data_IF_993171226330
#
_entry.id   IF_993171226330
#
_cell.length_a   1.000
_cell.length_b   1.000
_cell.length_c   1.000
_cell.angle_alpha   90.00
_cell.angle_beta   90.00
_cell.angle_gamma   90.00
#
_symmetry.space_group_name_H-M   'P 1'
#
loop_
_entity.id
_entity.type
_entity.pdbx_description
1 polymer ?
#
# COMPACT_ATOMS: atom_id res chain seq x y z
N UNK A 1 -16.91 -1.41 -24.60
CA UNK A 1 -15.85 -2.15 -24.48
C UNK A 1 -14.90 -1.98 -23.63
N UNK A 2 -13.96 -2.08 -22.93
CA UNK A 2 -13.83 -1.61 -21.60
C UNK A 2 -11.98 -1.97 -22.09
N UNK A 3 -11.45 -0.29 -22.57
CA UNK A 3 -10.43 -0.02 -23.20
C UNK A 3 -9.07 -0.47 -22.69
N UNK A 4 -9.18 -1.07 -20.93
CA UNK A 4 -8.19 -1.61 -20.07
C UNK A 4 -8.10 -3.08 -20.19
N UNK A 5 -9.25 -3.71 -20.74
CA UNK A 5 -9.00 -5.49 -20.82
C UNK A 5 -8.27 -6.04 -22.14
N UNK A 6 -8.33 -5.08 -23.11
CA UNK A 6 -7.69 -5.41 -24.16
C UNK A 6 -5.94 -5.65 -24.46
N UNK A 7 -5.39 -5.13 -23.37
CA UNK A 7 -3.91 -5.28 -23.92
C UNK A 7 -3.51 -6.66 -23.92
N UNK A 8 -2.72 -6.95 -25.37
CA UNK A 8 -2.01 -8.01 -24.73
C UNK A 8 -0.62 -8.16 -23.78
N UNK A 9 -1.10 -9.21 -23.00
CA UNK A 9 -0.19 -9.58 -22.82
C UNK A 9 1.27 -9.88 -22.74
N UNK A 10 2.51 -8.87 -22.46
CA UNK A 10 3.63 -9.21 -22.99
C UNK A 10 4.42 -10.50 -21.67
N UNK A 11 5.74 -10.66 -22.11
CA UNK A 11 6.50 -11.53 -21.24
C UNK A 11 7.61 -10.16 -20.86
N UNK A 12 7.35 -9.12 -21.29
CA UNK A 12 7.72 -7.65 -20.43
C UNK A 12 7.29 -7.02 -19.09
N UNK A 13 5.35 -7.37 -20.07
CA UNK A 13 4.21 -6.62 -18.99
C UNK A 13 4.65 -7.59 -17.66
N UNK A 14 4.91 -9.38 -17.97
CA UNK A 14 4.10 -9.85 -16.89
C UNK A 14 5.70 -9.89 -15.75
N UNK A 15 6.51 -10.11 -16.66
CA UNK A 15 7.82 -9.55 -15.50
C UNK A 15 8.01 -8.24 -14.59
N UNK A 16 7.39 -7.08 -15.54
CA UNK A 16 6.84 -5.61 -14.78
C UNK A 16 5.50 -6.03 -13.62
N UNK A 17 4.46 -6.65 -13.67
CA UNK A 17 3.91 -7.01 -12.85
C UNK A 17 3.89 -7.48 -11.87
N UNK A 18 4.96 -8.92 -11.96
CA UNK A 18 5.29 -9.77 -10.93
C UNK A 18 6.25 -8.94 -10.19
N UNK A 19 7.53 -7.83 -10.59
CA UNK A 19 8.11 -7.36 -10.04
C UNK A 19 7.50 -5.91 -9.38
N UNK A 20 6.42 -5.63 -9.52
CA UNK A 20 5.43 -4.55 -8.84
C UNK A 20 4.51 -5.19 -7.35
N UNK A 21 4.59 -6.43 -7.85
CA UNK A 21 3.66 -7.55 -6.95
C UNK A 21 4.50 -7.31 -5.99
N UNK A 22 5.47 -8.39 -6.12
CA UNK A 22 6.84 -8.29 -5.09
C UNK A 22 6.36 -6.68 -4.21
N UNK A 23 6.94 -5.86 -4.42
CA UNK A 23 6.92 -4.24 -4.24
C UNK A 23 6.07 -4.22 -3.41
N UNK A 24 4.95 -4.13 -3.32
CA UNK A 24 3.33 -4.24 -2.84
C UNK A 24 3.50 -4.96 -1.32
N UNK A 25 3.35 -6.60 -1.84
CA UNK A 25 3.45 -7.45 -0.93
C UNK A 25 4.65 -7.69 0.35
N UNK A 26 5.67 -7.24 -0.40
CA UNK A 26 6.43 -6.80 0.83
C UNK A 26 6.36 -5.34 1.85
N UNK A 27 5.77 -4.53 1.27
CA UNK A 27 5.34 -3.33 1.89
C UNK A 27 4.16 -3.43 3.23
N UNK A 28 2.90 -4.50 2.66
CA UNK A 28 2.28 -4.56 3.44
C UNK A 28 2.71 -5.45 4.33
N UNK A 29 3.34 -6.55 4.47
CA UNK A 29 4.05 -7.78 5.10
C UNK A 29 5.16 -6.88 6.47
N UNK A 30 5.33 -5.25 6.34
CA UNK A 30 6.05 -4.42 7.09
C UNK A 30 5.20 -4.30 8.23
N UNK A 31 4.46 -3.82 8.17
CA UNK A 31 3.28 -3.02 9.57
C UNK A 31 2.79 -3.93 10.30
N UNK A 32 2.80 -5.64 10.28
CA UNK A 32 2.20 -7.11 10.94
C UNK A 32 3.39 -6.56 12.32
N UNK A 33 2.66 -6.29 13.34
CA UNK A 33 3.31 -7.29 15.04
C UNK A 33 2.82 -8.00 15.82
N UNK A 34 1.75 -8.53 15.21
CA UNK A 34 1.41 -9.94 15.18
C UNK A 34 2.04 -10.52 16.17
N UNK A 35 1.53 -11.33 17.41
CA UNK A 35 2.45 -12.21 18.32
C UNK A 35 3.63 -11.51 18.87
N UNK A 36 3.31 -10.32 18.84
CA UNK A 36 4.47 -9.24 19.75
C UNK A 36 5.46 -9.25 18.72
N UNK A 37 5.40 -9.38 17.20
CA UNK A 37 7.08 -8.96 16.75
C UNK A 37 7.20 -7.75 16.69
N UNK A 38 8.26 -7.76 16.74
CA UNK A 38 8.90 -6.03 16.99
C UNK A 38 8.95 -5.57 14.91
N UNK A 39 8.32 -4.74 15.01
CA UNK A 39 8.55 -4.24 13.33
C UNK A 39 9.52 -3.05 13.37
N UNK A 40 9.89 -3.23 12.09
CA UNK A 40 11.59 -2.65 11.53
C UNK A 40 10.84 -2.13 10.16
N UNK A 41 11.00 -0.78 9.72
CA UNK A 41 10.17 -0.16 8.68
C UNK A 41 11.37 0.22 7.80
N UNK A 42 12.68 -0.24 8.34
CA UNK A 42 13.65 0.48 7.43
C UNK A 42 13.73 -0.57 6.08
N UNK A 43 13.21 -1.58 5.97
CA UNK A 43 13.03 -1.63 4.03
C UNK A 43 12.26 -1.11 3.41
N UNK A 44 11.48 -0.28 4.11
CA UNK A 44 10.74 0.80 3.05
C UNK A 44 11.42 1.68 1.82
N UNK A 45 13.15 2.08 2.58
CA UNK A 45 13.92 3.04 2.10
C UNK A 45 14.36 1.72 0.56
N UNK A 46 14.45 0.60 0.66
CA UNK A 46 14.28 0.01 -0.52
C UNK A 46 12.80 -0.42 -1.49
N UNK A 47 11.94 -0.29 -1.14
CA UNK A 47 10.89 -0.01 -2.03
C UNK A 47 10.39 1.03 -2.56
N UNK A 48 11.06 2.22 -2.20
CA UNK A 48 10.76 3.87 -2.89
C UNK A 48 11.95 4.32 -3.52
N UNK A 49 11.81 5.34 -3.98
CA UNK A 49 12.48 6.26 -4.91
C UNK A 49 13.08 6.67 -3.59
N UNK A 50 14.48 7.59 -3.19
CA UNK A 50 14.79 8.67 -2.19
C UNK A 50 14.02 9.31 -2.02
N UNK A 51 13.25 9.81 -3.13
CA UNK A 51 12.02 11.14 -3.22
C UNK A 51 10.84 10.40 -2.42
N UNK A 52 10.64 9.46 -2.62
CA UNK A 52 9.44 9.23 -2.54
C UNK A 52 8.31 9.77 -1.31
N UNK A 53 7.41 9.64 -1.71
CA UNK A 53 6.36 10.24 -0.65
C UNK A 53 4.66 9.76 0.02
N UNK A 54 4.79 9.56 1.29
CA UNK A 54 3.71 8.07 1.69
C UNK A 54 2.95 9.45 2.24
N UNK A 55 1.23 9.61 1.81
CA UNK A 55 0.45 10.63 2.41
C UNK A 55 -0.43 9.58 2.94
N UNK A 56 -1.25 10.62 4.02
CA UNK A 56 -2.00 9.89 4.48
C UNK A 56 -2.86 11.31 4.61
N UNK A 57 -4.53 10.62 3.70
CA UNK A 57 -5.28 12.02 3.52
C UNK A 57 -6.68 11.43 3.72
N UNK A 58 -6.89 10.28 5.40
CA UNK A 58 -8.05 10.12 6.26
C UNK A 58 -8.75 11.25 7.06
N UNK A 59 -8.02 12.27 7.01
CA UNK A 59 -8.62 13.69 7.65
C UNK A 59 -8.94 14.96 6.90
N UNK A 60 -9.39 16.15 8.01
CA UNK A 60 -9.86 17.37 6.97
C UNK A 60 -8.28 17.67 6.05
N UNK A 61 -7.29 17.55 6.41
CA UNK A 61 -6.44 17.90 5.64
C UNK A 61 -5.58 16.72 5.69
N UNK A 62 -4.57 16.31 4.35
CA UNK A 62 -3.32 15.37 3.84
C UNK A 62 -2.12 16.11 4.35
N UNK A 63 -1.89 14.44 5.22
CA UNK A 63 -0.49 14.82 6.37
C UNK A 63 0.34 13.68 4.90
N UNK A 64 1.96 14.90 4.62
CA UNK A 64 2.02 14.84 3.45
C UNK A 64 3.91 14.05 4.23
N UNK A 65 4.18 12.89 4.12
CA UNK A 65 5.93 12.61 4.94
C UNK A 65 6.64 11.99 3.47
N UNK A 66 8.00 12.82 3.98
CA UNK A 66 8.93 11.85 3.27
C UNK A 66 9.40 10.84 3.78
N UNK A 67 10.09 9.47 3.47
CA UNK A 67 10.09 8.14 3.97
C UNK A 67 10.64 8.18 5.22
N UNK A 68 11.61 8.88 5.74
CA UNK A 68 12.22 9.32 6.89
C UNK A 68 11.05 9.63 7.99
N UNK A 69 10.24 10.54 7.54
CA UNK A 69 8.97 11.40 8.69
C UNK A 69 7.71 10.22 8.58
N UNK A 70 7.51 9.23 7.79
CA UNK A 70 6.37 8.62 7.69
C UNK A 70 7.08 7.40 9.01
N UNK A 71 8.69 7.18 8.56
CA UNK A 71 9.02 5.59 9.40
C UNK A 71 9.24 5.63 10.76
N UNK A 72 9.70 6.96 11.15
CA UNK A 72 9.83 6.99 12.40
C UNK A 72 8.51 6.93 13.36
N UNK A 73 7.89 7.75 13.85
CA UNK A 73 6.72 8.00 14.24
C UNK A 73 5.85 6.32 13.83
N UNK A 74 5.35 6.10 13.23
CA UNK A 74 4.79 4.87 12.77
C UNK A 74 5.55 3.29 13.11
N UNK A 75 6.89 3.25 13.21
CA UNK A 75 7.59 2.17 13.95
C UNK A 75 7.29 2.39 15.09
N UNK A 76 7.42 3.60 16.11
CA UNK A 76 7.54 3.57 17.33
C UNK A 76 6.07 3.53 17.94
N UNK A 77 4.86 3.90 16.99
CA UNK A 77 3.67 3.45 17.42
C UNK A 77 3.39 1.98 17.75
N UNK A 78 4.20 1.10 16.35
CA UNK A 78 3.94 -0.04 16.17
C UNK A 78 4.60 -1.08 17.21
N UNK A 79 5.40 -0.33 18.55
CA UNK A 79 6.13 -1.10 18.58
C UNK A 79 5.96 -0.59 20.61
N UNK A 80 4.77 0.65 20.44
CA UNK A 80 5.10 1.07 21.86
C UNK A 80 3.70 -0.04 22.51
N UNK A 81 2.94 -0.85 22.17
CA UNK A 81 2.46 -1.66 22.16
C UNK A 81 0.90 -0.67 22.58
N UNK A 82 0.81 0.26 22.52
CA UNK A 82 -0.63 1.15 22.26
C UNK A 82 -1.33 0.22 20.61
N UNK A 83 -0.92 -0.05 19.83
CA UNK A 83 -1.23 -1.07 18.71
C UNK A 83 -0.64 -1.94 18.32
N UNK A 84 -1.07 -2.84 18.52
CA UNK A 84 -1.06 -4.42 19.16
C UNK A 84 -2.01 -5.36 17.57
N UNK A 85 -1.73 -6.46 17.75
CA UNK A 85 -1.96 -7.20 16.58
C UNK A 85 -2.43 -6.84 15.21
N UNK A 86 -1.36 -5.81 14.97
CA UNK A 86 -2.24 -5.18 13.36
C UNK A 86 -1.42 -5.60 12.53
N UNK A 87 -2.18 -5.54 11.53
CA UNK A 87 -2.16 -5.98 10.03
C UNK A 87 -2.62 -5.55 9.13
N UNK A 88 -2.42 -5.48 7.40
CA UNK A 88 -2.60 -4.95 6.70
C UNK A 88 -2.64 -5.91 5.58
N UNK A 89 -3.09 -6.05 4.63
CA UNK A 89 -3.57 -7.04 4.14
C UNK A 89 -4.51 -6.21 2.38
N UNK A 90 -3.93 -6.35 0.94
CA UNK A 90 -4.26 -6.12 -0.08
C UNK A 90 -5.22 -7.46 -0.06
N UNK A 91 -6.62 -6.99 -0.54
CA UNK A 91 -7.82 -7.37 -0.88
C UNK A 91 -7.98 -7.59 -2.51
N UNK A 92 -7.72 -6.48 -3.56
CA UNK A 92 -8.10 -6.82 -4.86
C UNK A 92 -7.05 -5.46 -5.08
N UNK A 93 -6.90 -5.63 -6.63
CA UNK A 93 -5.97 -4.18 -7.18
C UNK A 93 -6.49 -4.57 -8.23
N UNK A 94 -5.63 -3.13 -9.06
CA UNK A 94 -5.94 -2.99 -10.22
C UNK A 94 -4.50 -2.22 -10.96
N UNK A 95 -3.92 -2.88 -11.75
CA UNK A 95 -2.60 -2.71 -12.30
C UNK A 95 -2.64 -1.85 -13.31
N UNK A 96 -1.94 -0.52 -13.70
CA UNK A 96 -1.75 -0.49 -14.86
C UNK A 96 -0.51 0.37 -15.33
N UNK A 97 0.57 -0.53 -16.32
CA UNK A 97 1.70 -0.49 -16.60
C UNK A 97 1.96 0.05 -18.26
N UNK A 98 2.51 1.25 -18.42
CA UNK A 98 2.99 1.96 -19.53
C UNK A 98 4.67 1.83 -19.66
N UNK A 99 5.38 1.12 -20.16
CA UNK A 99 7.22 1.37 -20.49
C UNK A 99 7.81 1.78 -19.00
N UNK A 100 7.77 3.04 -18.70
CA UNK A 100 8.72 2.78 -16.89
C UNK A 100 7.72 3.45 -15.99
N UNK A 101 6.57 3.31 -16.46
CA UNK A 101 5.78 4.15 -15.44
C UNK A 101 4.72 2.81 -14.98
N UNK A 102 3.74 3.32 -13.99
CA UNK A 102 2.66 2.05 -13.40
C UNK A 102 2.01 2.88 -12.41
N UNK A 103 1.10 2.95 -12.16
CA UNK A 103 -0.17 2.69 -11.52
C UNK A 103 -0.58 1.67 -10.69
N UNK A 104 -1.14 1.66 -9.30
CA UNK A 104 -2.29 0.31 -8.85
C UNK A 104 -2.78 0.97 -7.84
N UNK A 105 -4.43 0.37 -7.93
CA UNK A 105 -5.20 1.43 -7.30
C UNK A 105 -5.72 -0.42 -6.08
N UNK A 106 -5.39 0.08 -5.12
CA UNK A 106 -5.53 -1.11 -4.25
C UNK A 106 -6.63 -0.95 -3.22
N UNK A 107 -7.78 -2.12 -3.22
CA UNK A 107 -8.76 -2.17 -1.42
C UNK A 107 -7.79 -2.90 -0.73
N UNK A 108 -7.46 -2.49 -0.04
CA UNK A 108 -6.76 -3.07 1.36
C UNK A 108 -7.77 -3.52 2.03
N UNK A 109 -7.43 -4.29 3.79
CA UNK A 109 -8.34 -4.75 5.05
C UNK A 109 -6.64 -4.16 6.11
N UNK A 110 -7.66 -4.20 6.80
CA UNK A 110 -6.30 -3.76 7.99
C UNK A 110 -7.13 -3.76 9.59
N UNK A 111 -6.32 -4.52 10.60
CA UNK A 111 -6.96 -4.60 11.56
C UNK A 111 -6.20 -4.62 12.48
N UNK A 112 -6.39 -4.91 14.01
CA UNK A 112 -5.46 -4.82 15.27
C UNK A 112 -6.59 -4.35 16.75
N UNK A 113 -5.51 -4.13 17.63
CA UNK A 113 -6.33 -3.60 18.98
C UNK A 113 -5.42 -2.19 19.01
N UNK A 114 -6.34 -1.29 19.08
CA UNK A 114 -5.43 0.30 19.68
C UNK A 114 -6.44 0.98 21.01
N UNK A 115 -5.60 0.81 21.92
CA UNK A 115 -6.37 1.61 23.09
C UNK A 115 -7.42 -0.03 23.88
N UNK A 116 -6.77 -1.20 23.78
CA UNK A 116 -7.58 -1.86 24.37
C UNK A 116 -8.74 -2.63 23.43
N UNK A 117 -9.07 -1.46 22.37
CA UNK A 117 -10.54 -2.07 21.11
C UNK A 117 -9.62 -2.62 20.06
N UNK A 118 -10.74 -4.15 20.02
CA UNK A 118 -10.28 -4.12 18.43
C UNK A 118 -10.78 -3.46 17.41
N UNK A 119 -10.46 -3.36 16.23
CA UNK A 119 -11.28 -2.81 15.25
C UNK A 119 -10.32 -3.35 13.71
N UNK A 120 -11.50 -3.42 12.82
CA UNK A 120 -10.98 -3.93 11.12
C UNK A 120 -11.31 -2.98 10.39
N UNK A 121 -10.80 -2.19 9.42
CA UNK A 121 -11.32 -1.81 8.34
C UNK A 121 -10.79 -1.59 6.98
N UNK A 122 -11.89 -1.00 5.80
CA UNK A 122 -11.33 -1.07 4.59
C UNK A 122 -10.79 0.51 4.21
N UNK A 123 -10.39 0.28 3.36
CA UNK A 123 -9.65 1.26 2.58
C UNK A 123 -9.54 1.11 1.24
N UNK A 124 -8.76 2.45 0.39
CA UNK A 124 -8.12 2.56 -0.64
C UNK A 124 -6.81 2.77 -1.05
N UNK A 125 -5.68 2.53 -1.45
CA UNK A 125 -4.65 2.90 -1.61
C UNK A 125 -4.17 2.99 -3.13
N UNK A 126 -3.54 4.48 -3.64
CA UNK A 126 -3.17 4.66 -4.90
C UNK A 126 -1.22 4.75 -4.74
N UNK A 127 -0.42 3.76 -5.48
CA UNK A 127 0.59 3.81 -5.57
C UNK A 127 1.26 4.10 -7.01
N UNK A 128 1.88 4.89 -7.15
CA UNK A 128 2.46 5.06 -8.13
C UNK A 128 3.80 4.35 -8.06
N UNK A 129 4.28 3.56 -9.77
CA UNK A 129 5.85 2.97 -9.56
C UNK A 129 6.38 3.77 -10.51
N UNK A 130 7.65 3.97 -10.97
CA UNK A 130 8.56 3.87 -12.00
C UNK A 130 9.81 3.02 -12.07
N UNK A 131 10.44 2.77 -13.38
CA UNK A 131 11.31 1.44 -13.81
C UNK A 131 12.66 2.53 -13.10
N UNK A 132 13.44 2.16 -12.32
CA UNK A 132 15.25 2.52 -12.12
C UNK A 132 16.21 1.68 -12.62
N UNK A 133 17.25 2.37 -12.91
CA UNK A 133 18.27 1.38 -12.94
C UNK A 133 18.35 -0.01 -12.12
N UNK A 134 18.09 -0.02 -10.80
CA UNK A 134 17.64 -0.80 -9.89
C UNK A 134 16.45 -1.47 -9.81
N UNK A 135 15.48 -1.79 -11.15
CA UNK A 135 14.28 -2.09 -10.92
C UNK A 135 13.04 -1.28 -10.71
N UNK A 136 11.95 -2.04 -10.47
CA UNK A 136 10.74 -1.11 -10.36
C UNK A 136 10.94 -0.34 -8.53
N UNK A 137 10.13 0.54 -8.58
CA UNK A 137 10.24 1.55 -7.30
C UNK A 137 8.71 2.26 -7.15
N UNK A 138 8.38 1.97 -6.02
CA UNK A 138 7.86 3.29 -5.35
C UNK A 138 7.98 4.45 -5.55
N UNK A 139 6.97 5.27 -6.18
CA UNK A 139 7.45 7.25 -6.00
C UNK A 139 6.66 7.88 -5.02
N UNK A 140 5.43 7.06 -4.91
CA UNK A 140 4.43 7.37 -4.02
C UNK A 140 3.10 6.82 -3.78
N UNK A 141 2.32 7.46 -2.58
CA UNK A 141 1.73 6.34 -2.57
C UNK A 141 0.42 7.41 -1.42
N UNK A 142 -0.63 6.96 -1.65
CA UNK A 142 -1.86 7.93 -0.94
C UNK A 142 -2.86 6.74 -0.11
N UNK A 143 -3.48 7.02 0.65
CA UNK A 143 -4.69 6.23 1.19
C UNK A 143 -5.60 6.97 2.13
N UNK A 144 -6.58 6.45 1.68
CA UNK A 144 -7.87 6.58 2.58
C UNK A 144 -8.62 6.02 3.32
N UNK A 145 -9.38 5.83 4.26
CA UNK A 145 -10.11 4.69 4.70
C UNK A 145 -11.45 5.05 4.85
N UNK A 146 -12.24 3.52 4.51
CA UNK A 146 -13.88 3.74 4.95
C UNK A 146 -14.06 4.89 6.28
N UNK A 147 -15.29 5.31 6.12
CA UNK A 147 -15.81 5.78 7.43
C UNK A 147 -17.40 5.81 7.28
N UNK A 148 -18.28 6.07 8.19
CA UNK A 148 -20.05 7.11 7.61
C UNK A 148 -19.94 7.66 6.42
N UNK A 149 -20.50 7.26 5.52
CA UNK A 149 -20.66 7.87 4.61
C UNK A 149 -19.56 7.57 3.26
N UNK A 150 -18.54 6.63 3.29
CA UNK A 150 -17.64 6.62 2.58
C UNK A 150 -17.43 5.07 2.82
N UNK A 151 -18.27 3.97 1.49
CA UNK A 151 -18.06 2.83 1.48
C UNK A 151 -17.29 2.39 0.26
N UNK A 152 -16.96 1.54 -0.05
CA UNK A 152 -16.25 0.56 -1.01
C UNK A 152 -17.00 0.58 -2.34
N UNK A 153 -17.02 1.66 -3.21
CA UNK A 153 -17.71 1.10 -4.66
C UNK A 153 -17.52 -0.55 -4.37
N UNK A 154 -18.40 -1.07 -5.63
CA UNK A 154 -18.73 -2.61 -5.46
C UNK A 154 -17.80 -3.11 -7.02
N UNK A 155 -17.37 -2.05 -8.18
CA UNK A 155 -16.58 -2.30 -8.94
C UNK A 155 -15.22 -2.24 -8.61
N UNK A 156 -14.64 -2.17 -7.17
CA UNK A 156 -13.08 -1.67 -6.96
C UNK A 156 -13.67 -3.52 -5.75
N UNK A 157 -14.33 -4.06 -6.07
CA UNK A 157 -14.79 -5.10 -4.93
C UNK A 157 -14.17 -6.33 -6.07
N UNK A 158 -14.81 -5.74 -7.45
CA UNK A 158 -14.12 -6.84 -8.54
C UNK A 158 -12.90 -6.57 -9.65
N UNK A 159 -11.93 -5.85 -8.98
CA UNK A 159 -10.81 -5.99 -9.28
C UNK A 159 -10.25 -7.35 -9.35
N UNK A 160 -8.98 -7.56 -9.75
CA UNK A 160 -8.24 -9.13 -9.78
C UNK A 160 -7.78 -8.57 -7.67
N UNK A 161 -8.10 -10.29 -7.62
CA UNK A 161 -8.19 -10.89 -6.18
C UNK A 161 -6.41 -10.87 -5.90
N UNK A 162 -5.64 -10.29 -5.23
CA UNK A 162 -4.75 -10.66 -4.23
C UNK A 162 -4.62 -11.44 -3.42
#
# INVERSE_FOLDING_TARGET
>A
MNVWNDRPVTDEYEAAKAEIDALVAAFFRLFSNREGRKVDLAPIFDLFIPEGTIIKNIGPEPVIYDLKGFIEPREKLLNSGDLVDFWEQEVSERTDIFGNIAQRFSLYRKGGIQAGVSFETLGMKTTQFIRTPKGWRMSSLIWDDCREGLDIPERYRLMVQS
#
